data_IF_615971531356
#
_entry.id   IF_615971531356
#
_cell.length_a   1.000
_cell.length_b   1.000
_cell.length_c   1.000
_cell.angle_alpha   90.00
_cell.angle_beta   90.00
_cell.angle_gamma   90.00
#
_symmetry.space_group_name_H-M   'P 1'
#
loop_
_entity.id
_entity.type
_entity.pdbx_description
1 polymer ?
#
# COMPACT_ATOMS: atom_id res chain seq x y z
N UNK A 1 25.53 -13.78 -26.76
CA UNK A 1 26.79 -13.74 -25.61
C UNK A 1 26.16 -14.24 -24.48
N UNK A 2 27.13 -15.00 -23.77
CA UNK A 2 26.68 -15.87 -22.03
C UNK A 2 26.99 -14.57 -21.68
N UNK A 3 25.66 -14.32 -20.48
CA UNK A 3 25.41 -13.22 -19.72
C UNK A 3 26.70 -13.09 -18.63
N UNK A 4 27.21 -12.06 -18.13
CA UNK A 4 28.03 -12.44 -16.67
C UNK A 4 27.66 -12.76 -15.90
N UNK A 5 28.30 -13.37 -14.82
CA UNK A 5 27.46 -13.40 -13.17
C UNK A 5 26.80 -12.53 -12.75
N UNK A 6 27.13 -11.21 -12.61
CA UNK A 6 26.56 -9.96 -12.42
C UNK A 6 24.98 -9.64 -13.10
N UNK A 7 25.24 -10.08 -15.04
CA UNK A 7 24.03 -9.36 -15.44
C UNK A 7 22.92 -10.50 -14.87
N UNK A 8 23.67 -11.91 -14.75
CA UNK A 8 22.21 -12.79 -14.60
C UNK A 8 21.72 -12.77 -12.90
N UNK A 9 22.59 -12.12 -12.40
CA UNK A 9 22.32 -11.36 -11.08
C UNK A 9 21.44 -10.44 -10.80
N UNK A 10 21.50 -9.37 -11.85
CA UNK A 10 20.56 -8.15 -11.53
C UNK A 10 19.10 -8.65 -12.69
N UNK A 11 19.10 -9.57 -13.61
CA UNK A 11 18.09 -10.03 -14.18
C UNK A 11 17.31 -10.51 -13.54
N UNK A 12 17.63 -11.53 -12.24
CA UNK A 12 16.88 -12.15 -11.19
C UNK A 12 16.83 -11.41 -9.90
N UNK A 13 17.19 -10.33 -9.79
CA UNK A 13 16.85 -9.33 -8.87
C UNK A 13 15.80 -8.42 -9.54
N UNK A 14 15.74 -8.19 -10.70
CA UNK A 14 14.45 -7.13 -11.37
C UNK A 14 13.61 -8.10 -11.42
N UNK A 15 13.58 -9.44 -11.81
CA UNK A 15 12.14 -10.04 -11.76
C UNK A 15 11.36 -9.76 -10.13
N UNK A 16 12.64 -10.41 -9.54
CA UNK A 16 11.80 -10.16 -8.26
C UNK A 16 11.10 -8.92 -7.35
N UNK A 17 12.11 -8.60 -7.86
CA UNK A 17 11.49 -6.61 -7.08
C UNK A 17 10.28 -6.60 -8.43
N UNK A 18 9.97 -6.81 -9.34
CA UNK A 18 8.86 -6.63 -10.17
C UNK A 18 8.11 -7.65 -9.86
N UNK A 19 7.87 -8.43 -9.39
CA UNK A 19 6.85 -9.95 -8.84
C UNK A 19 6.65 -8.75 -7.29
N UNK A 20 7.43 -8.34 -6.16
CA UNK A 20 7.16 -7.98 -5.45
C UNK A 20 6.70 -6.33 -5.46
N UNK A 21 6.92 -5.59 -6.09
CA UNK A 21 6.35 -4.40 -6.57
C UNK A 21 5.09 -4.66 -6.61
N UNK A 22 4.57 -5.40 -7.48
CA UNK A 22 3.48 -5.61 -8.26
C UNK A 22 2.31 -6.42 -7.19
N UNK A 23 3.12 -7.80 -6.60
CA UNK A 23 2.23 -8.03 -5.50
C UNK A 23 1.46 -7.67 -4.43
N UNK A 24 2.73 -6.79 -3.94
CA UNK A 24 2.72 -6.11 -2.49
C UNK A 24 1.54 -5.15 -2.31
N UNK A 25 1.25 -4.30 -3.67
CA UNK A 25 0.00 -3.46 -3.81
C UNK A 25 -1.64 -3.90 -3.81
N UNK A 26 -1.47 -5.67 -4.38
CA UNK A 26 -2.69 -5.95 -4.78
C UNK A 26 -3.06 -6.44 -3.57
N UNK A 27 -1.85 -6.88 -3.01
CA UNK A 27 -2.27 -7.49 -0.96
C UNK A 27 -2.88 -6.35 -0.10
N UNK A 28 -1.88 -5.21 -0.27
CA UNK A 28 -2.14 -4.09 0.62
C UNK A 28 -3.22 -3.37 0.35
N UNK A 29 -4.20 -3.72 -0.85
CA UNK A 29 -5.21 -2.75 -1.47
C UNK A 29 -6.55 -3.82 -1.37
N UNK A 30 -6.29 -4.81 -0.99
CA UNK A 30 -7.20 -5.94 -0.96
C UNK A 30 -7.87 -6.05 0.69
N UNK A 31 -7.18 -6.03 1.31
CA UNK A 31 -7.06 -6.35 3.33
C UNK A 31 -8.19 -5.22 3.80
N UNK A 32 -8.10 -3.81 3.29
CA UNK A 32 -9.46 -2.79 3.36
C UNK A 32 -10.26 -3.27 3.12
N UNK A 33 -10.67 -3.67 2.27
CA UNK A 33 -11.70 -4.37 1.37
C UNK A 33 -12.90 -5.36 2.30
N UNK A 34 -11.74 -6.34 3.18
CA UNK A 34 -12.66 -7.32 3.68
C UNK A 34 -13.68 -7.33 4.25
N UNK A 35 -14.66 -5.84 5.15
CA UNK A 35 -14.91 -5.89 5.47
C UNK A 35 -16.69 -5.45 4.33
N UNK A 36 -15.96 -5.06 3.48
CA UNK A 36 -17.37 -5.30 2.05
C UNK A 36 -17.81 -6.71 1.80
N UNK A 37 -16.76 -7.73 2.35
CA UNK A 37 -17.73 -8.81 1.35
C UNK A 37 -18.61 -9.45 2.63
N UNK A 38 -18.77 -9.25 3.89
CA UNK A 38 -19.86 -9.69 4.67
C UNK A 38 -21.09 -8.36 4.70
N UNK A 39 -22.11 -9.45 5.00
CA UNK A 39 -23.32 -8.91 4.98
C UNK A 39 -24.49 -8.60 3.52
N UNK A 40 -25.54 -8.43 3.73
CA UNK A 40 -26.44 -8.41 2.59
C UNK A 40 -26.34 -6.58 1.33
N UNK A 41 -26.06 -6.19 3.02
CA UNK A 41 -26.34 -4.65 2.01
C UNK A 41 -24.88 -3.77 3.08
N UNK A 42 -24.57 -2.68 2.15
CA UNK A 42 -23.67 -1.84 2.10
C UNK A 42 -24.15 -0.69 3.36
N UNK A 43 -23.57 -1.14 4.83
CA UNK A 43 -23.97 0.08 5.50
C UNK A 43 -22.09 0.97 6.03
N UNK A 44 -22.87 2.36 6.76
CA UNK A 44 -21.47 2.84 7.16
C UNK A 44 -20.70 2.17 8.36
N UNK A 45 -21.08 1.36 8.59
CA UNK A 45 -19.98 0.51 9.54
C UNK A 45 -19.24 -0.27 8.63
N UNK A 46 -19.26 -1.06 7.62
CA UNK A 46 -18.34 -1.32 6.59
C UNK A 46 -16.99 -0.43 6.01
N UNK A 47 -17.76 0.93 5.86
CA UNK A 47 -16.98 1.40 5.56
C UNK A 47 -16.08 2.08 6.57
N UNK A 48 -16.41 2.45 8.01
CA UNK A 48 -15.59 2.70 9.06
C UNK A 48 -14.52 1.64 9.70
N UNK A 49 -14.96 0.08 9.28
CA UNK A 49 -13.87 -0.40 9.71
C UNK A 49 -12.93 -0.75 8.58
N UNK A 50 -13.35 -0.81 7.00
CA UNK A 50 -12.49 -0.15 6.36
C UNK A 50 -11.42 0.39 6.31
N UNK A 51 -11.52 2.12 7.11
CA UNK A 51 -11.10 2.57 6.91
C UNK A 51 -10.07 2.40 8.52
N UNK A 52 -10.31 2.07 9.15
CA UNK A 52 -9.44 1.27 10.26
C UNK A 52 -8.50 0.65 10.11
N UNK A 53 -8.92 -0.76 9.00
CA UNK A 53 -7.89 -1.71 8.18
C UNK A 53 -6.81 -0.93 7.80
N UNK A 54 -7.28 0.31 6.73
CA UNK A 54 -6.66 0.71 5.83
C UNK A 54 -5.47 1.75 6.60
N UNK A 55 -5.95 2.78 7.87
CA UNK A 55 -5.12 3.56 8.18
C UNK A 55 -3.53 2.51 9.36
N UNK A 56 -4.68 1.35 10.00
CA UNK A 56 -3.35 0.34 10.53
C UNK A 56 -2.69 -0.13 9.63
N UNK A 57 -2.87 -0.46 8.28
CA UNK A 57 -2.20 -0.87 7.73
C UNK A 57 -0.83 -0.14 6.96
N UNK A 58 -1.71 1.45 6.95
CA UNK A 58 -0.59 2.49 6.49
C UNK A 58 0.46 3.06 7.60
N UNK A 59 0.19 2.81 8.85
CA UNK A 59 1.04 3.04 9.91
C UNK A 59 1.80 1.97 10.08
N UNK A 60 1.21 0.59 9.92
CA UNK A 60 2.20 -0.66 10.23
C UNK A 60 3.47 -0.64 9.08
N UNK A 61 3.17 -0.46 7.58
CA UNK A 61 3.70 -0.21 6.78
C UNK A 61 4.75 1.07 6.88
N UNK A 62 4.58 2.25 7.35
CA UNK A 62 5.22 3.17 7.67
C UNK A 62 6.35 2.99 8.85
N UNK A 63 5.92 2.29 9.68
CA UNK A 63 6.88 1.87 11.01
C UNK A 63 8.29 0.50 10.68
N UNK A 64 7.47 -0.16 9.63
CA UNK A 64 8.23 -1.39 8.69
C UNK A 64 9.24 -0.28 7.77
N UNK A 65 8.78 0.47 6.61
CA UNK A 65 9.64 1.26 5.37
C UNK A 65 10.91 1.78 6.92
N UNK A 66 10.40 2.62 8.07
CA UNK A 66 11.35 3.39 8.54
C UNK A 66 12.17 2.54 9.57
N UNK A 67 12.11 1.19 9.57
CA UNK A 67 12.83 0.22 10.43
C UNK A 67 14.06 -0.05 8.99
N UNK A 68 13.90 -0.45 8.17
CA UNK A 68 14.51 -1.03 6.83
C UNK A 68 15.70 0.16 6.42
N UNK A 69 14.76 1.52 6.18
CA UNK A 69 15.23 2.58 5.51
C UNK A 69 16.63 3.04 6.23
N UNK A 70 16.86 2.87 7.58
CA UNK A 70 17.76 3.53 8.50
C UNK A 70 17.26 4.96 8.49
N UNK A 71 16.08 5.44 8.23
CA UNK A 71 15.47 6.53 8.76
C UNK A 71 14.26 6.42 9.67
N UNK A 72 14.07 7.63 10.58
CA UNK A 72 12.84 8.12 11.53
C UNK A 72 12.00 6.86 10.88
N UNK A 73 11.26 6.53 12.17
CA UNK A 73 9.94 5.36 12.19
C UNK A 73 8.81 6.51 12.16
N UNK A 74 8.59 7.51 12.79
CA UNK A 74 7.68 8.40 12.78
C UNK A 74 7.59 9.52 11.16
N UNK A 75 8.62 9.63 11.34
CA UNK A 75 8.72 10.11 9.71
C UNK A 75 7.69 9.90 8.19
N UNK A 76 8.37 8.26 8.17
CA UNK A 76 7.81 7.50 7.62
C UNK A 76 6.33 7.53 7.36
N UNK A 77 5.62 6.86 8.43
CA UNK A 77 3.75 6.87 9.22
C UNK A 77 3.78 8.27 8.85
N UNK A 78 3.91 9.29 8.64
CA UNK A 78 3.74 10.41 8.40
C UNK A 78 3.33 10.51 7.18
N UNK A 79 4.95 10.69 6.67
CA UNK A 79 4.58 10.43 4.62
C UNK A 79 3.25 9.68 4.59
N UNK A 80 4.00 8.35 4.43
CA UNK A 80 2.77 7.35 4.28
C UNK A 80 1.17 7.98 4.82
N UNK A 81 0.73 8.09 5.72
CA UNK A 81 -0.59 8.84 6.13
C UNK A 81 -1.07 9.98 5.02
N UNK A 82 -0.01 10.72 5.59
CA UNK A 82 -0.39 12.19 4.45
C UNK A 82 -0.69 11.80 3.23
N UNK A 83 0.19 10.96 2.50
CA UNK A 83 -0.10 10.15 0.63
C UNK A 83 -1.32 9.76 0.70
N UNK A 84 -2.06 9.09 1.64
CA UNK A 84 -2.98 8.35 1.57
C UNK A 84 -4.45 9.63 1.63
N UNK A 85 -4.31 10.67 2.71
CA UNK A 85 -5.32 11.71 2.60
C UNK A 85 -5.05 12.47 1.75
N UNK A 86 -3.64 12.82 0.89
CA UNK A 86 -3.47 13.49 -0.48
C UNK A 86 -4.54 12.62 -1.25
N UNK A 87 -4.18 11.68 -1.41
CA UNK A 87 -5.08 10.55 -2.23
C UNK A 87 -6.76 10.88 -2.17
N UNK A 88 -7.07 10.54 -0.82
CA UNK A 88 -8.65 10.69 -0.80
C UNK A 88 -9.08 12.03 -0.91
N UNK A 89 -8.53 13.14 -1.00
CA UNK A 89 -8.63 14.48 -1.08
C UNK A 89 -8.87 14.39 -3.00
N UNK A 90 -7.90 14.39 -3.43
CA UNK A 90 -7.84 13.98 -5.08
C UNK A 90 -9.06 13.40 -5.49
N UNK A 91 -9.05 12.04 -4.88
CA UNK A 91 -10.19 11.08 -5.27
C UNK A 91 -11.39 11.74 -5.32
N UNK A 92 -12.13 12.75 -3.86
CA UNK A 92 -12.82 13.43 -4.05
C UNK A 92 -13.46 14.61 -5.05
N UNK A 93 -12.10 15.11 -5.11
CA UNK A 93 -11.95 16.43 -5.89
C UNK A 93 -12.97 16.09 -7.66
N UNK A 94 -11.95 14.51 -7.75
CA UNK A 94 -11.97 13.95 -9.16
C UNK A 94 -13.86 13.61 -9.25
N UNK A 95 -14.44 12.38 -7.96
CA UNK A 95 -15.58 12.10 -7.78
C UNK A 95 -16.77 13.59 -7.77
N UNK A 96 -15.86 14.90 -7.48
CA UNK A 96 -17.11 15.71 -7.70
C UNK A 96 -17.34 16.32 -9.74
N UNK A 97 -16.38 16.10 -9.97
CA UNK A 97 -16.17 16.47 -11.63
C UNK A 97 -16.96 15.39 -12.46
N UNK A 98 -17.19 14.35 -11.89
CA UNK A 98 -17.94 12.76 -12.93
C UNK A 98 -19.40 12.98 -12.46
#
# INVERSE_FOLDING_TARGET
KEKTLLERAESFATIVASLVDGGAPVLGSSLPLIPFFFGGTLTVFHFIFSYIILVGLLVYLGVFLGKISGGGRVRYVIHLVMAGVVTLLVTLLLGQLT
#
